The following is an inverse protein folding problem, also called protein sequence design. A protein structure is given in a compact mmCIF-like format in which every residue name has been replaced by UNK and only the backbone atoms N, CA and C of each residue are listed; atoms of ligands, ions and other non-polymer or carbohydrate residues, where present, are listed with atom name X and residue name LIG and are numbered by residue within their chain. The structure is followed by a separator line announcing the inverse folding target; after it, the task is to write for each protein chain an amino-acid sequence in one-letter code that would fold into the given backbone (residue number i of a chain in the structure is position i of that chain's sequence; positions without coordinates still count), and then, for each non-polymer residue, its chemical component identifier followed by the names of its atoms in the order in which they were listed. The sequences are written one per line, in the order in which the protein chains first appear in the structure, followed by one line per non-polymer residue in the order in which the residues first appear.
data_IF_559587734285
#
_entry.id   IF_559587734285
#
_cell.length_a   1.000
_cell.length_b   1.000
_cell.length_c   1.000
_cell.angle_alpha   90.00
_cell.angle_beta   90.00
_cell.angle_gamma   90.00
#
_symmetry.space_group_name_H-M   'P 1'
#
loop_
_entity.id
_entity.type
_entity.pdbx_description
1 polymer ?
#
# COMPACT_ATOMS: atom_id res chain seq x y z
N UNK A 1 -19.40 -2.97 -9.16
CA UNK A 1 -18.96 -4.10 -8.14
C UNK A 1 -18.73 -3.55 -6.49
N UNK A 2 -19.41 -4.76 -5.99
CA UNK A 2 -19.73 -4.00 -4.50
C UNK A 2 -18.69 -4.23 -3.63
N UNK A 3 -18.40 -3.15 -2.53
CA UNK A 3 -17.16 -3.62 -1.47
C UNK A 3 -16.66 -4.70 -0.71
N UNK A 4 -18.21 -5.95 -1.14
CA UNK A 4 -18.44 -7.14 0.00
C UNK A 4 -17.00 -7.85 -0.62
N UNK A 5 -16.38 -8.06 -1.28
CA UNK A 5 -15.34 -8.71 -1.70
C UNK A 5 -13.79 -8.58 -1.01
N UNK A 6 -13.58 -7.45 -0.54
CA UNK A 6 -12.47 -6.86 0.15
C UNK A 6 -12.73 -7.42 1.38
N UNK A 7 -13.75 -7.70 2.44
CA UNK A 7 -13.89 -8.40 3.65
C UNK A 7 -13.18 -10.05 3.60
N UNK A 8 -13.18 -10.60 2.33
CA UNK A 8 -12.76 -11.79 2.27
C UNK A 8 -11.53 -12.10 1.72
N UNK A 9 -10.51 -11.30 1.22
CA UNK A 9 -9.48 -10.94 1.06
C UNK A 9 -8.58 -10.39 2.43
N UNK A 10 -9.08 -10.28 2.89
CA UNK A 10 -8.11 -9.73 4.20
C UNK A 10 -8.03 -10.58 5.10
N UNK A 11 -8.06 -11.87 5.54
CA UNK A 11 -8.00 -13.15 6.44
C UNK A 11 -7.36 -12.69 7.61
N UNK A 12 -8.23 -12.56 8.88
CA UNK A 12 -8.35 -12.63 10.21
C UNK A 12 -6.21 -12.54 10.46
N UNK A 13 -6.06 -11.51 10.67
CA UNK A 13 -4.92 -11.08 11.81
C UNK A 13 -4.49 -12.23 12.44
N UNK A 14 -3.52 -13.33 12.37
CA UNK A 14 -3.05 -14.73 13.56
C UNK A 14 -2.67 -14.26 14.92
N UNK A 15 -4.05 -13.98 15.27
CA UNK A 15 -3.85 -14.45 16.70
C UNK A 15 -2.75 -15.14 17.89
N UNK A 16 -1.46 -14.91 17.88
CA UNK A 16 -0.63 -15.27 18.74
C UNK A 16 0.17 -16.45 17.94
N UNK A 17 0.22 -16.67 16.85
CA UNK A 17 1.24 -17.89 15.54
C UNK A 17 2.27 -16.52 15.26
N UNK A 18 3.51 -16.69 15.76
CA UNK A 18 4.38 -16.01 15.38
C UNK A 18 5.26 -16.81 13.80
N UNK A 19 5.52 -16.32 12.91
CA UNK A 19 5.81 -16.72 11.30
C UNK A 19 6.75 -16.25 10.78
N UNK A 20 7.54 -16.61 9.53
CA UNK A 20 8.33 -16.01 9.47
C UNK A 20 7.96 -14.15 8.88
N UNK A 21 6.56 -13.90 9.09
CA UNK A 21 5.99 -12.94 8.31
C UNK A 21 5.72 -12.07 9.66
N UNK A 22 5.96 -12.49 11.03
CA UNK A 22 4.98 -11.20 12.05
C UNK A 22 5.72 -10.49 12.40
N UNK A 23 7.51 -10.10 12.07
CA UNK A 23 7.69 -8.95 12.11
C UNK A 23 7.45 -7.60 10.83
N UNK A 24 7.76 -8.36 9.78
CA UNK A 24 7.03 -7.64 8.28
C UNK A 24 5.45 -7.28 8.66
N UNK A 25 4.22 -7.57 9.56
CA UNK A 25 3.40 -7.50 9.50
C UNK A 25 3.00 -6.65 10.21
N UNK A 26 4.18 -6.90 11.24
CA UNK A 26 4.36 -5.42 12.90
C UNK A 26 4.83 -4.21 11.96
N UNK A 27 5.81 -4.53 11.29
CA UNK A 27 6.22 -3.28 10.30
C UNK A 27 5.10 -2.44 9.48
N UNK A 28 4.30 -3.29 8.74
CA UNK A 28 3.63 -2.57 8.11
C UNK A 28 2.22 -1.78 8.96
N UNK A 29 2.17 -2.97 9.67
CA UNK A 29 0.86 -2.18 10.51
C UNK A 29 1.15 -1.16 10.99
N UNK A 30 2.45 -0.58 11.85
CA UNK A 30 2.51 0.41 12.17
C UNK A 30 2.70 2.00 11.68
N UNK A 31 3.27 1.25 10.29
CA UNK A 31 3.55 2.29 9.00
C UNK A 31 1.76 2.70 8.73
N UNK A 32 1.10 1.98 8.65
CA UNK A 32 -0.07 1.86 8.28
C UNK A 32 -1.33 2.83 9.38
N UNK A 33 -0.48 2.72 10.51
CA UNK A 33 -1.20 3.15 11.59
C UNK A 33 -0.63 4.81 11.77
N UNK A 34 0.68 5.19 11.23
CA UNK A 34 0.98 6.54 11.43
C UNK A 34 0.72 7.17 10.38
N UNK A 35 0.56 6.91 9.18
CA UNK A 35 0.16 7.04 7.80
C UNK A 35 -1.37 8.05 7.83
N UNK A 36 -2.10 6.80 8.14
CA UNK A 36 -3.22 6.76 8.63
C UNK A 36 -4.13 8.22 9.86
N UNK A 37 -3.31 8.14 10.60
CA UNK A 37 -3.10 9.51 12.16
C UNK A 37 -2.54 10.79 10.81
N UNK A 38 -2.09 10.79 10.10
CA UNK A 38 -1.15 11.49 9.30
C UNK A 38 0.12 12.20 10.18
N UNK A 39 0.78 10.85 10.82
CA UNK A 39 2.22 11.39 11.78
C UNK A 39 3.33 11.16 10.55
N UNK A 40 2.85 10.74 9.75
CA UNK A 40 4.15 10.40 8.70
C UNK A 40 3.79 10.51 7.10
N UNK A 41 4.52 11.49 6.27
CA UNK A 41 4.24 12.19 4.91
C UNK A 41 4.32 10.87 4.91
N UNK A 42 3.49 11.37 3.32
CA UNK A 42 3.25 10.74 2.07
C UNK A 42 5.19 9.88 1.81
N UNK A 43 5.69 10.65 1.41
CA UNK A 43 6.85 10.45 1.33
C UNK A 43 7.70 9.70 1.88
N UNK A 44 7.44 9.54 3.56
CA UNK A 44 7.90 8.78 4.27
C UNK A 44 7.35 7.05 4.34
N UNK A 45 6.06 7.02 3.97
CA UNK A 45 5.31 6.50 4.42
C UNK A 45 5.79 5.11 3.04
N UNK A 46 5.87 5.91 1.81
CA UNK A 46 5.83 5.04 0.84
C UNK A 46 7.01 4.78 0.46
N UNK A 47 8.07 5.47 0.97
CA UNK A 47 9.83 4.78 1.26
C UNK A 47 9.72 3.57 2.26
N UNK A 48 9.25 3.83 3.55
CA UNK A 48 9.21 2.77 4.14
C UNK A 48 8.28 1.58 3.72
N UNK A 49 7.16 1.41 3.30
CA UNK A 49 6.30 0.87 2.57
C UNK A 49 6.82 -0.05 1.51
N UNK A 50 7.41 0.34 0.46
CA UNK A 50 8.21 -0.04 -0.49
C UNK A 50 9.47 -1.62 0.47
N UNK A 51 10.20 -0.78 1.10
CA UNK A 51 10.72 -1.78 2.19
C UNK A 51 10.34 -2.97 2.98
N UNK A 52 9.18 -2.91 3.17
CA UNK A 52 8.43 -3.54 3.55
C UNK A 52 7.78 -4.69 2.73
N UNK A 53 7.65 -4.31 1.35
CA UNK A 53 7.89 -4.90 0.23
C UNK A 53 8.42 -6.16 -0.31
N UNK A 54 10.04 -4.95 -0.21
CA UNK A 54 10.82 -5.82 -0.51
C UNK A 54 11.22 -6.81 0.27
N UNK A 55 11.53 -6.74 1.89
CA UNK A 55 11.45 -7.45 2.79
C UNK A 55 10.54 -8.67 2.81
N UNK A 56 9.08 -8.61 2.65
CA UNK A 56 8.01 -9.71 2.32
C UNK A 56 8.55 -10.63 1.25
N UNK A 57 9.14 -9.82 0.08
CA UNK A 57 9.38 -10.86 -1.35
C UNK A 57 10.25 -11.34 -0.84
N UNK A 58 11.72 -11.40 -0.28
CA UNK A 58 12.33 -11.70 0.23
C UNK A 58 11.95 -13.34 1.12
N UNK A 59 11.32 -12.85 1.96
CA UNK A 59 10.67 -13.74 2.98
C UNK A 59 9.87 -15.11 2.31
N UNK A 60 9.57 -14.87 1.01
CA UNK A 60 8.55 -15.37 0.22
C UNK A 60 9.62 -16.26 -0.80
N UNK A 61 11.05 -15.68 -1.13
CA UNK A 61 11.51 -16.67 -2.07
C UNK A 61 12.28 -17.57 -1.25
N UNK A 62 12.33 -18.39 -1.49
CA UNK A 62 13.43 -19.62 -0.73
C UNK A 62 14.69 -20.08 -1.31
N UNK A 63 15.10 -19.42 -2.67
CA UNK A 63 16.52 -19.08 -3.01
C UNK A 63 15.94 -19.93 -4.87
N UNK A 64 14.61 -20.54 -4.89
CA UNK A 64 14.74 -20.95 -6.20
C UNK A 64 13.58 -20.58 -6.75
N UNK A 65 12.33 -20.39 -5.80
CA UNK A 65 10.90 -19.88 -6.29
C UNK A 65 10.46 -18.93 -5.45
N UNK A 66 9.44 -17.93 -5.39
CA UNK A 66 8.55 -17.43 -4.71
C UNK A 66 7.41 -18.59 -4.26
N UNK A 67 7.48 -18.74 -2.84
CA UNK A 67 6.56 -19.73 -2.40
C UNK A 67 5.12 -18.96 -1.70
N UNK A 68 4.02 -19.10 -2.21
CA UNK A 68 2.72 -18.77 -1.11
C UNK A 68 2.38 -20.26 -0.48
N UNK A 69 2.41 -19.68 0.75
CA UNK A 69 2.09 -20.83 1.54
C UNK A 69 0.44 -20.69 2.98
N UNK A 70 0.41 -21.21 3.73
CA UNK A 70 -0.42 -21.36 4.71
C UNK A 70 0.05 -19.81 5.63
N UNK A 71 1.48 -19.91 6.18
CA UNK A 71 2.14 -18.50 6.69
C UNK A 71 2.03 -16.89 5.71
N UNK A 72 1.91 -17.03 4.38
CA UNK A 72 1.68 -16.13 3.76
C UNK A 72 0.65 -15.09 4.36
N UNK A 73 1.06 -13.52 4.95
CA UNK A 73 0.10 -12.78 5.02
C UNK A 73 -0.69 -12.06 3.47
N UNK A 74 -1.57 -13.05 3.31
CA UNK A 74 -2.56 -11.91 1.80
C UNK A 74 -2.89 -11.15 1.81
N UNK A 75 -3.38 -10.20 3.57
CA UNK A 75 -3.64 -9.20 3.96
C UNK A 75 -2.75 -7.70 3.14
N UNK A 76 -1.25 -8.44 3.28
CA UNK A 76 -0.38 -7.52 2.91
C UNK A 76 0.21 -7.93 1.79
N UNK A 77 0.07 -9.25 0.75
CA UNK A 77 -0.14 -9.20 -0.69
C UNK A 77 -0.93 -8.64 -1.24
N UNK A 78 -2.07 -8.19 -0.82
CA UNK A 78 -3.29 -7.86 -1.78
C UNK A 78 -2.96 -6.07 -1.38
N UNK A 79 -3.22 -5.74 -0.43
CA UNK A 79 -2.00 -4.12 0.07
C UNK A 79 -1.04 -3.85 -0.76
N UNK A 80 -0.11 -4.21 -0.79
CA UNK A 80 1.29 -3.86 -1.74
C UNK A 80 0.58 -3.97 -3.33
N UNK A 81 -0.30 -5.02 -3.33
CA UNK A 81 0.48 -5.37 -5.45
C UNK A 81 -1.31 -4.58 -5.86
N UNK A 82 -2.29 -4.29 -5.12
CA UNK A 82 -3.22 -3.47 -5.72
C UNK A 82 -3.22 -2.35 -5.38
N UNK A 83 -3.20 -1.85 -4.20
CA UNK A 83 -3.81 -0.93 -3.28
C UNK A 83 -2.94 0.73 -3.16
N UNK A 84 -1.62 0.00 -2.69
CA UNK A 84 -0.48 0.63 -2.45
C UNK A 84 0.09 0.78 -3.92
N UNK A 85 0.67 -0.01 -4.98
CA UNK A 85 0.79 0.37 -6.07
C UNK A 85 0.07 1.99 -7.44
N UNK A 86 -1.18 1.63 -7.15
CA UNK A 86 -1.97 2.55 -7.31
C UNK A 86 -1.63 4.15 -6.83
N UNK A 87 -1.20 3.71 -5.52
CA UNK A 87 -1.30 5.07 -4.88
C UNK A 87 -0.09 5.59 -4.93
N UNK A 88 1.02 4.66 -4.70
CA UNK A 88 2.08 5.11 -5.30
C UNK A 88 2.60 5.68 -6.79
N UNK A 89 1.97 4.91 -7.55
CA UNK A 89 1.95 5.66 -9.22
C UNK A 89 1.43 7.22 -9.09
N UNK A 90 0.64 7.23 -8.17
CA UNK A 90 -0.15 8.47 -8.43
C UNK A 90 0.66 9.87 -7.52
N UNK A 91 1.53 9.37 -6.14
CA UNK A 91 2.40 9.98 -6.18
C UNK A 91 3.61 10.34 -6.63
N UNK A 92 3.74 9.71 -7.34
CA UNK A 92 4.66 9.84 -8.58
C UNK A 92 4.68 11.25 -9.47
N UNK A 93 3.69 10.85 -9.83
CA UNK A 93 3.30 11.39 -10.85
C UNK A 93 2.54 12.93 -10.68
N UNK A 94 2.39 13.21 -9.29
CA UNK A 94 2.03 13.87 -8.55
C UNK A 94 2.98 14.95 -7.99
N UNK A 95 4.37 13.96 -7.64
CA UNK A 95 5.48 14.61 -7.46
C UNK A 95 6.30 15.36 -8.78
N UNK A 96 6.40 14.54 -9.79
CA UNK A 96 7.04 14.96 -11.40
C UNK A 96 6.18 16.53 -11.55
N UNK A 97 4.95 16.46 -11.63
CA UNK A 97 4.83 17.97 -11.98
C UNK A 97 4.49 19.08 -11.08
N UNK A 98 5.04 18.52 -9.68
CA UNK A 98 5.76 19.48 -8.64
C UNK A 98 7.17 19.73 -9.29
N UNK A 99 8.11 18.97 -9.54
CA UNK A 99 9.15 19.60 -9.95
C UNK A 99 9.24 20.15 -11.40
N UNK A 100 8.44 19.75 -12.36
CA UNK A 100 8.22 20.09 -13.96
C UNK A 100 6.71 20.40 -14.04
N UNK A 101 6.40 22.12 -13.10
CA UNK A 101 5.18 22.38 -13.82
C UNK A 101 5.06 22.85 -14.93
N UNK A 102 6.17 22.93 -15.74
CA UNK A 102 6.19 23.55 -16.79
C UNK A 102 5.41 22.68 -18.17
N UNK A 103 5.78 21.31 -17.46
CA UNK A 103 4.98 19.97 -18.95
C UNK A 103 3.74 19.77 -18.78
N UNK A 104 3.06 20.82 -17.76
CA UNK A 104 1.65 20.33 -17.24
C UNK A 104 0.76 21.59 -18.21
N UNK A 105 0.80 21.30 -19.76
CA UNK A 105 0.08 21.50 -20.93
C UNK A 105 -0.99 21.17 -21.55
N UNK A 106 -1.70 21.61 -21.86
CA UNK A 106 -2.51 21.39 -23.01
C UNK A 106 -3.12 19.59 -22.06
N UNK A 107 -3.35 18.56 -22.84
CA UNK A 107 -4.17 17.33 -22.52
C UNK A 107 -3.78 17.08 -20.84
N UNK A 108 -2.47 17.32 -20.92
CA UNK A 108 -1.46 16.53 -19.82
C UNK A 108 -2.17 17.58 -18.79
N UNK A 109 -2.45 18.94 -18.57
CA UNK A 109 -2.81 19.68 -17.53
C UNK A 109 -4.53 19.05 -17.15
N UNK A 110 -5.23 19.08 -18.32
CA UNK A 110 -6.90 18.90 -18.04
C UNK A 110 -6.39 17.06 -17.03
N UNK A 111 -5.60 15.90 -17.50
CA UNK A 111 -5.48 14.48 -17.10
C UNK A 111 -5.24 14.14 -15.88
N UNK A 112 -3.68 15.46 -15.43
CA UNK A 112 -3.78 15.70 -13.74
C UNK A 112 -4.98 15.98 -12.99
N UNK A 113 -5.68 17.25 -14.00
CA UNK A 113 -6.87 17.97 -12.90
C UNK A 113 -7.66 16.59 -12.46
N UNK A 114 -8.22 16.19 -13.78
CA UNK A 114 -9.05 14.73 -13.42
C UNK A 114 -8.04 13.51 -12.21
N UNK A 115 -7.09 13.81 -12.19
CA UNK A 115 -6.37 12.89 -11.59
C UNK A 115 -6.44 13.44 -9.72
N UNK A 116 -6.35 14.61 -9.69
CA UNK A 116 -6.77 14.86 -8.19
C UNK A 116 -7.80 15.09 -7.84
N UNK A 117 -9.21 15.01 -8.52
CA UNK A 117 -10.59 14.82 -8.27
C UNK A 117 -10.66 13.53 -7.81
N UNK A 118 -9.64 12.44 -8.14
CA UNK A 118 -10.25 11.27 -7.73
C UNK A 118 -9.50 10.76 -6.23
N UNK A 119 -9.27 11.61 -5.57
CA UNK A 119 -9.07 11.93 -3.83
C UNK A 119 -8.28 10.28 -3.68
N UNK A 120 -6.62 9.84 -4.48
CA UNK A 120 -6.25 9.05 -4.34
C UNK A 120 -5.87 8.37 -2.89
N UNK A 121 -5.17 9.61 -2.47
CA UNK A 121 -4.53 9.22 -0.92
C UNK A 121 -6.04 9.29 0.04
N UNK A 122 -6.83 9.98 0.35
CA UNK A 122 -8.15 9.56 0.84
C UNK A 122 -8.59 8.67 0.78
N UNK A 123 -8.68 7.93 -0.37
CA UNK A 123 -9.19 6.61 -0.68
C UNK A 123 -8.45 5.54 -0.64
N UNK A 124 -6.64 6.09 0.03
CA UNK A 124 -6.09 4.48 0.40
C UNK A 124 -5.68 4.69 1.60
N UNK A 125 -6.10 5.80 2.37
CA UNK A 125 -5.95 5.80 3.55
C UNK A 125 -7.42 5.36 4.14
N UNK A 126 -8.72 5.43 3.34
CA UNK A 126 -9.71 4.45 4.03
C UNK A 126 -9.49 2.90 3.72
N UNK A 127 -8.74 2.76 2.48
CA UNK A 127 -8.15 1.05 2.34
C UNK A 127 -7.30 0.84 3.69
N UNK A 128 -6.27 1.41 3.95
CA UNK A 128 -5.24 1.37 5.21
C UNK A 128 -6.41 1.37 6.44
N UNK A 129 -6.85 2.13 6.97
CA UNK A 129 -8.12 2.39 8.22
C UNK A 129 -8.78 1.10 7.90
N UNK A 130 -9.35 0.45 6.89
CA UNK A 130 -10.30 -0.53 7.00
C UNK A 130 -9.46 -1.96 7.24
N UNK A 131 -8.08 -2.42 6.38
CA UNK A 131 -6.90 -2.99 6.78
C UNK A 131 -6.51 -3.24 8.18
N UNK A 132 -6.55 -1.74 8.74
CA UNK A 132 -6.27 -1.83 10.68
C UNK A 132 -7.48 -2.76 11.24
N UNK A 133 -7.98 -2.31 11.07
CA UNK A 133 -9.67 -2.65 11.33
C UNK A 133 -9.97 -4.24 11.23
N UNK A 134 -9.30 -4.90 10.78
CA UNK A 134 -9.91 -6.09 10.45
C UNK A 134 -8.32 -6.77 11.16
N UNK A 135 -7.34 -6.07 11.13
CA UNK A 135 -5.89 -6.94 12.26
C UNK A 135 -5.93 -6.90 13.71
#
# INVERSE_FOLDING_TARGET
MSFDYISDLFGKFRKGKRTRFTDVETTAKDLLEKFVKGEICNKDFADGFIDVGKRFNELMDNGNEIVFDEDTPLWLNSLLGLHFTDWLQFQRIEQYFQEHPEELVGERAATFANLKQRQYTEKFKAVCANVISEL
#
